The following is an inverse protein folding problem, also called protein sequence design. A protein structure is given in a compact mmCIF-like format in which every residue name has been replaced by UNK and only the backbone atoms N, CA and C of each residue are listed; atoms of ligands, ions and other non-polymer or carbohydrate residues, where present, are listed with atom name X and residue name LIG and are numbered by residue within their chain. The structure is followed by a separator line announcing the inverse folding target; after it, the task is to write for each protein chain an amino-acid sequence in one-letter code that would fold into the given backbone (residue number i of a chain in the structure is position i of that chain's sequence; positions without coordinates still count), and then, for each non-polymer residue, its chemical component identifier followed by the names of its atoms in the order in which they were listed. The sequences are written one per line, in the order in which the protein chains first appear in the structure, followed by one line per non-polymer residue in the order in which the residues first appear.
data_IF_598306164637
#
_entry.id   IF_598306164637
#
_cell.length_a   1.000
_cell.length_b   1.000
_cell.length_c   1.000
_cell.angle_alpha   90.00
_cell.angle_beta   90.00
_cell.angle_gamma   90.00
#
_symmetry.space_group_name_H-M   'P 1'
#
loop_
_entity.id
_entity.type
_entity.pdbx_description
1 polymer ?
#
# COMPACT_ATOMS: atom_id res chain seq x y z
N UNK A 1 -74.56 -44.13 32.28
CA UNK A 1 -74.37 -43.53 30.22
C UNK A 1 -73.85 -42.38 30.37
N UNK A 2 -73.12 -41.84 29.61
CA UNK A 2 -72.87 -40.87 28.80
C UNK A 2 -72.93 -39.32 29.28
N UNK A 3 -71.61 -38.14 29.63
CA UNK A 3 -70.70 -38.15 28.91
C UNK A 3 -69.95 -36.76 29.52
N UNK A 4 -68.84 -36.45 29.63
CA UNK A 4 -67.82 -35.77 29.21
C UNK A 4 -68.06 -34.22 28.83
N UNK A 5 -67.70 -33.03 29.83
CA UNK A 5 -66.18 -32.31 29.34
C UNK A 5 -66.36 -31.04 30.18
N UNK A 6 -64.58 -30.97 30.35
CA UNK A 6 -64.54 -30.36 30.86
C UNK A 6 -64.27 -29.03 30.01
N UNK A 7 -64.29 -27.85 30.41
CA UNK A 7 -63.55 -26.00 29.46
C UNK A 7 -62.57 -25.97 30.63
N UNK A 8 -61.66 -26.22 30.33
CA UNK A 8 -60.45 -25.74 30.80
C UNK A 8 -60.14 -24.04 29.81
N UNK A 9 -60.78 -23.04 30.47
CA UNK A 9 -60.63 -21.50 30.12
C UNK A 9 -58.77 -21.53 29.89
N UNK A 10 -57.87 -21.15 29.33
CA UNK A 10 -56.31 -20.96 29.52
C UNK A 10 -56.29 -19.65 29.93
N UNK A 11 -55.83 -18.79 31.03
CA UNK A 11 -55.39 -17.65 31.00
C UNK A 11 -54.06 -17.48 30.27
N UNK A 12 -54.75 -16.62 29.37
CA UNK A 12 -53.73 -16.36 28.54
C UNK A 12 -52.90 -15.26 28.99
N UNK A 13 -51.67 -15.53 29.02
CA UNK A 13 -50.32 -14.88 29.11
C UNK A 13 -49.95 -13.83 28.10
N UNK A 14 -50.82 -12.51 28.43
CA UNK A 14 -50.13 -11.58 27.58
C UNK A 14 -48.73 -11.04 27.56
N UNK A 15 -47.77 -11.82 26.76
CA UNK A 15 -46.62 -10.91 26.64
C UNK A 15 -46.33 -9.88 26.32
N UNK A 16 -46.35 -8.73 27.33
CA UNK A 16 -46.05 -7.33 26.84
C UNK A 16 -44.54 -7.54 26.27
N UNK A 17 -44.24 -7.33 25.37
CA UNK A 17 -42.95 -7.78 24.80
C UNK A 17 -42.65 -6.54 24.17
N UNK A 18 -42.06 -5.62 25.69
CA UNK A 18 -41.12 -4.58 25.87
C UNK A 18 -40.64 -4.20 24.13
N UNK A 19 -41.32 -3.36 23.68
CA UNK A 19 -40.05 -2.78 22.25
C UNK A 19 -38.62 -2.85 22.59
N UNK A 20 -38.19 -2.76 23.52
CA UNK A 20 -36.82 -2.25 23.78
C UNK A 20 -35.68 -4.01 24.25
N UNK A 21 -36.62 -4.86 24.04
CA UNK A 21 -36.14 -5.94 24.24
C UNK A 21 -36.31 -6.71 22.78
N UNK A 22 -36.89 -6.58 21.52
CA UNK A 22 -37.00 -6.63 20.70
C UNK A 22 -35.55 -6.13 19.54
N UNK A 23 -35.53 -4.19 19.93
CA UNK A 23 -34.32 -3.92 19.46
C UNK A 23 -32.68 -4.20 19.69
N UNK A 24 -32.87 -4.62 21.19
CA UNK A 24 -31.66 -5.24 21.50
C UNK A 24 -31.10 -6.39 20.75
N UNK A 25 -32.22 -7.49 20.61
CA UNK A 25 -31.84 -8.77 19.74
C UNK A 25 -31.59 -8.79 18.55
N UNK A 26 -32.18 -7.41 18.02
CA UNK A 26 -31.85 -7.20 16.71
C UNK A 26 -30.70 -6.60 16.65
N UNK A 27 -30.05 -5.61 17.12
CA UNK A 27 -28.75 -5.06 17.40
C UNK A 27 -28.03 -6.59 17.50
N UNK A 28 -27.97 -7.51 18.56
CA UNK A 28 -27.26 -8.34 18.40
C UNK A 28 -26.76 -9.45 17.30
N UNK A 29 -28.25 -9.40 16.89
CA UNK A 29 -28.47 -10.58 15.56
C UNK A 29 -28.04 -9.59 14.25
N UNK A 30 -27.59 -8.44 14.30
CA UNK A 30 -26.75 -7.18 13.32
C UNK A 30 -25.76 -8.18 13.26
N UNK A 31 -24.68 -7.67 14.88
CA UNK A 31 -23.32 -7.48 15.11
C UNK A 31 -23.12 -9.48 15.10
N UNK A 32 -23.96 -10.40 15.23
CA UNK A 32 -23.37 -11.64 14.77
C UNK A 32 -23.30 -11.97 13.55
N UNK A 33 -24.03 -11.92 12.40
CA UNK A 33 -24.22 -11.63 10.76
C UNK A 33 -23.10 -10.60 10.36
N UNK A 34 -22.65 -9.74 10.76
CA UNK A 34 -21.78 -8.96 10.57
C UNK A 34 -20.67 -9.95 10.90
N UNK A 35 -20.37 -10.32 12.04
CA UNK A 35 -19.12 -10.76 12.47
C UNK A 35 -18.71 -12.25 11.85
N UNK A 36 -19.52 -12.50 11.45
CA UNK A 36 -19.77 -14.30 10.30
C UNK A 36 -19.25 -14.06 8.88
N UNK A 37 -19.87 -12.58 8.38
CA UNK A 37 -19.49 -12.28 7.49
C UNK A 37 -17.90 -12.15 7.00
N UNK A 38 -18.06 -11.38 7.83
CA UNK A 38 -16.13 -10.90 8.28
C UNK A 38 -15.34 -12.02 8.39
N UNK A 39 -15.42 -13.22 8.92
CA UNK A 39 -14.84 -14.43 9.11
C UNK A 39 -15.25 -15.23 8.12
N UNK A 40 -15.98 -15.16 6.87
CA UNK A 40 -16.58 -16.02 5.99
C UNK A 40 -15.81 -14.98 4.82
N UNK A 41 -15.69 -13.99 4.72
CA UNK A 41 -14.37 -13.27 3.95
C UNK A 41 -12.91 -13.03 4.42
N UNK A 42 -12.82 -13.56 5.57
CA UNK A 42 -11.52 -13.86 5.93
C UNK A 42 -11.18 -15.46 6.14
N UNK A 43 -11.85 -16.19 5.45
CA UNK A 43 -12.06 -17.95 5.70
C UNK A 43 -12.10 -18.20 4.09
N UNK A 44 -12.26 -17.69 3.11
CA UNK A 44 -12.61 -18.21 1.54
C UNK A 44 -12.11 -17.27 0.75
N UNK A 45 -10.39 -17.52 0.70
CA UNK A 45 -9.89 -17.31 -0.45
C UNK A 45 -9.26 -19.21 -0.44
N UNK A 46 -10.27 -19.75 -1.03
CA UNK A 46 -9.46 -21.04 -1.82
C UNK A 46 -9.31 -20.77 -3.56
N UNK A 47 -8.05 -20.48 -3.64
CA UNK A 47 -7.85 -20.31 -5.01
C UNK A 47 -6.79 -21.73 -4.71
N UNK A 48 -7.07 -22.62 -5.64
CA UNK A 48 -6.31 -23.78 -5.66
C UNK A 48 -4.87 -23.41 -6.36
N UNK A 49 -3.83 -24.20 -5.53
CA UNK A 49 -2.27 -24.59 -6.32
C UNK A 49 -1.82 -24.07 -7.63
N UNK A 50 -1.02 -22.67 -7.06
CA UNK A 50 0.54 -22.62 -7.71
C UNK A 50 1.11 -21.47 -7.05
N UNK A 51 2.10 -21.66 -6.30
CA UNK A 51 3.20 -20.45 -6.05
C UNK A 51 2.72 -19.36 -4.71
N UNK A 52 3.59 -19.12 -3.56
CA UNK A 52 3.51 -18.52 -2.50
C UNK A 52 2.65 -17.57 -2.67
N UNK A 53 1.46 -17.17 -2.09
CA UNK A 53 0.60 -16.13 -2.14
C UNK A 53 1.09 -15.01 -1.65
N UNK A 54 0.91 -13.92 -2.60
CA UNK A 54 1.37 -12.53 -2.30
C UNK A 54 0.20 -11.76 -1.30
N UNK A 55 0.46 -11.45 -0.20
CA UNK A 55 -0.59 -10.38 0.79
C UNK A 55 -0.13 -9.34 1.70
N UNK A 56 -0.87 -8.68 0.55
CA UNK A 56 -0.87 -7.17 1.38
C UNK A 56 -0.59 -6.83 2.36
N UNK A 57 0.55 -6.07 2.50
CA UNK A 57 0.42 -5.63 4.24
C UNK A 57 0.41 -4.07 4.59
N UNK A 58 0.81 -3.56 3.55
CA UNK A 58 0.51 -2.12 3.56
C UNK A 58 -0.35 -1.49 1.93
N UNK A 59 -1.04 -0.29 2.11
CA UNK A 59 -1.21 0.41 1.08
C UNK A 59 -0.84 2.00 1.42
N UNK A 60 0.21 3.00 1.10
CA UNK A 60 0.24 4.18 1.46
C UNK A 60 0.61 5.27 0.14
N UNK A 61 -0.33 6.38 0.45
CA UNK A 61 0.16 7.50 -0.74
C UNK A 61 1.08 8.46 -0.26
N UNK A 62 2.25 8.03 -0.76
CA UNK A 62 3.44 8.73 -0.62
C UNK A 62 2.97 10.11 -1.38
N UNK A 63 2.40 11.48 -0.67
CA UNK A 63 2.48 12.46 -1.17
C UNK A 63 3.50 13.55 -0.84
N UNK A 64 3.78 14.01 -1.95
CA UNK A 64 4.83 14.65 -1.08
C UNK A 64 4.52 16.08 -0.92
N UNK A 65 4.73 16.47 0.65
CA UNK A 65 6.06 17.40 0.89
C UNK A 65 7.26 17.44 1.10
N UNK A 66 7.37 17.43 -0.43
CA UNK A 66 9.03 17.46 -0.91
C UNK A 66 9.55 18.57 -0.74
N UNK A 67 9.58 19.45 0.14
CA UNK A 67 10.18 20.10 1.23
C UNK A 67 11.74 20.02 1.39
N UNK A 68 12.45 18.77 1.50
CA UNK A 68 13.52 18.63 1.05
C UNK A 68 14.05 17.22 0.37
N UNK A 69 13.22 16.50 -1.09
CA UNK A 69 13.88 15.81 -1.78
C UNK A 69 14.71 15.13 -1.54
N UNK A 70 14.60 14.25 0.23
CA UNK A 70 15.85 13.32 0.63
C UNK A 70 14.91 12.77 1.69
N UNK A 71 13.70 12.69 1.84
CA UNK A 71 12.85 12.48 2.79
C UNK A 71 12.12 10.99 2.23
N UNK A 72 12.38 9.88 3.26
CA UNK A 72 12.04 8.27 2.80
C UNK A 72 10.40 8.60 3.90
N UNK A 73 9.77 8.30 2.33
CA UNK A 73 8.33 7.82 3.06
C UNK A 73 7.92 6.68 3.64
N UNK A 74 8.35 6.67 5.05
CA UNK A 74 7.67 5.07 5.87
C UNK A 74 6.54 4.35 5.09
N UNK A 75 6.50 3.41 4.78
CA UNK A 75 5.67 2.07 4.68
C UNK A 75 5.26 0.98 4.79
N UNK A 76 6.51 0.60 5.78
CA UNK A 76 6.02 -0.58 6.98
C UNK A 76 7.07 -0.34 7.71
N UNK A 77 6.90 0.18 9.01
CA UNK A 77 7.71 0.68 10.34
C UNK A 77 8.44 -0.58 11.52
N UNK A 78 7.41 -1.82 11.13
CA UNK A 78 8.21 -2.93 11.95
C UNK A 78 7.21 -4.17 10.67
N UNK A 79 8.62 -4.55 10.11
CA UNK A 79 8.15 -5.76 8.60
C UNK A 79 9.20 -6.79 9.64
N UNK A 80 8.01 -8.18 9.34
CA UNK A 80 8.90 -9.15 9.84
C UNK A 80 9.24 -9.81 9.16
N UNK A 81 10.68 -10.87 9.50
CA UNK A 81 11.39 -11.51 8.12
C UNK A 81 10.34 -12.49 7.08
N UNK A 82 10.57 -11.97 6.03
CA UNK A 82 10.48 -12.40 4.84
C UNK A 82 10.72 -12.22 3.56
N UNK A 83 9.95 -12.44 2.50
CA UNK A 83 10.69 -12.22 0.91
C UNK A 83 9.18 -10.56 0.67
N UNK A 84 9.53 -9.41 -0.05
CA UNK A 84 8.56 -8.35 -0.12
C UNK A 84 8.87 -8.04 -1.38
N UNK A 85 7.51 -7.42 -2.23
CA UNK A 85 7.82 -6.66 -2.86
C UNK A 85 6.63 -5.25 -2.49
N UNK A 86 7.39 -4.37 -3.63
CA UNK A 86 6.82 -3.07 -3.64
C UNK A 86 6.42 -2.68 -5.07
N UNK A 87 4.65 -2.15 -4.88
CA UNK A 87 3.90 -2.07 -6.24
C UNK A 87 3.59 -1.15 -6.22
N UNK A 88 3.56 -0.14 -7.54
CA UNK A 88 3.06 1.24 -7.36
C UNK A 88 1.49 0.98 -8.29
N UNK A 89 0.92 1.63 -7.73
CA UNK A 89 -0.88 1.50 -8.14
C UNK A 89 -1.06 3.17 -9.09
N UNK A 90 -0.92 2.62 -9.95
CA UNK A 90 -1.21 3.76 -10.71
C UNK A 90 -1.02 5.16 -10.83
N UNK A 91 0.92 5.67 -10.91
CA UNK A 91 0.89 6.98 -10.74
C UNK A 91 2.13 7.12 -11.99
N UNK A 92 2.18 7.68 -12.86
CA UNK A 92 2.93 8.62 -13.28
C UNK A 92 3.05 9.99 -12.37
N UNK A 93 4.03 10.30 -11.87
CA UNK A 93 4.19 11.93 -11.43
C UNK A 93 4.42 13.04 -12.02
N UNK A 94 4.63 14.14 -12.20
CA UNK A 94 5.23 15.09 -12.94
C UNK A 94 6.45 16.10 -12.58
N UNK A 95 7.68 16.13 -12.73
CA UNK A 95 8.74 16.78 -13.00
C UNK A 95 8.67 18.02 -13.81
N UNK A 96 9.07 19.10 -13.08
CA UNK A 96 9.09 20.16 -13.60
C UNK A 96 10.40 20.21 -14.13
N UNK A 97 10.53 21.53 -15.47
CA UNK A 97 11.23 21.48 -16.27
C UNK A 97 11.99 23.35 -16.44
N UNK A 98 12.97 23.28 -16.77
CA UNK A 98 13.44 25.16 -16.62
C UNK A 98 12.80 26.06 -17.63
N UNK A 99 12.15 25.13 -18.20
CA UNK A 99 11.26 26.23 -19.45
C UNK A 99 9.74 26.29 -18.50
N UNK A 100 9.21 25.63 -17.71
CA UNK A 100 8.07 25.99 -17.11
C UNK A 100 7.23 24.66 -17.16
N UNK A 101 7.53 24.15 -18.27
CA UNK A 101 7.07 22.89 -18.14
C UNK A 101 6.79 21.33 -17.36
N UNK A 102 5.91 20.41 -17.40
CA UNK A 102 5.95 19.23 -16.85
C UNK A 102 6.24 17.91 -17.59
N UNK A 103 6.94 17.13 -17.33
CA UNK A 103 7.33 16.00 -17.66
C UNK A 103 6.70 14.80 -16.34
N UNK A 104 6.19 13.74 -17.58
CA UNK A 104 5.41 12.79 -17.05
C UNK A 104 6.38 11.65 -16.52
N UNK A 105 6.62 11.53 -15.34
CA UNK A 105 7.50 10.20 -14.85
C UNK A 105 7.22 9.29 -14.54
N UNK A 106 7.51 8.04 -15.25
CA UNK A 106 6.77 6.45 -14.84
C UNK A 106 7.75 6.01 -12.90
N UNK A 107 6.65 5.14 -12.67
CA UNK A 107 7.77 4.60 -11.53
C UNK A 107 9.03 3.46 -11.91
N UNK A 108 9.31 3.15 -12.96
CA UNK A 108 11.04 3.04 -13.28
C UNK A 108 11.49 4.09 -13.75
N UNK A 109 11.32 5.43 -13.73
CA UNK A 109 12.15 6.20 -14.35
C UNK A 109 11.95 6.61 -15.42
N UNK A 110 12.69 7.58 -16.05
CA UNK A 110 13.17 8.09 -17.46
C UNK A 110 14.27 7.88 -17.39
N UNK A 111 15.02 7.40 -18.80
CA UNK A 111 16.46 6.93 -18.95
C UNK A 111 17.46 8.16 -19.02
N UNK A 112 17.90 8.19 -18.45
CA UNK A 112 19.16 9.92 -18.06
C UNK A 112 19.18 10.22 -19.35
N UNK A 113 20.12 9.46 -20.21
CA UNK A 113 21.10 10.21 -21.12
C UNK A 113 20.03 9.95 -22.28
N UNK A 114 18.77 9.60 -22.28
CA UNK A 114 17.76 9.66 -23.85
C UNK A 114 17.51 11.21 -23.37
N UNK A 115 17.00 11.97 -22.07
CA UNK A 115 16.32 12.78 -21.78
C UNK A 115 16.82 14.04 -21.84
N UNK A 116 18.20 13.81 -21.08
CA UNK A 116 19.37 14.98 -20.52
C UNK A 116 20.99 14.62 -21.23
N UNK A 117 20.91 14.21 -22.30
CA UNK A 117 21.96 13.36 -23.26
C UNK A 117 22.93 15.18 -22.98
N UNK A 118 22.23 16.21 -23.39
CA UNK A 118 22.88 17.52 -23.53
C UNK A 118 23.83 17.91 -22.68
N UNK A 119 23.04 18.03 -21.24
CA UNK A 119 23.12 18.16 -20.14
C UNK A 119 24.15 17.76 -19.17
N UNK A 120 25.90 17.47 -19.45
CA UNK A 120 26.76 16.66 -18.50
C UNK A 120 26.82 17.07 -17.39
N UNK A 121 26.77 18.48 -16.74
CA UNK A 121 26.85 18.64 -15.51
C UNK A 121 25.54 17.69 -14.64
N UNK A 122 23.97 17.82 -15.32
CA UNK A 122 23.52 17.16 -14.43
C UNK A 122 23.34 16.02 -14.23
N UNK A 123 23.82 15.53 -15.57
CA UNK A 123 24.10 13.90 -15.30
C UNK A 123 25.12 13.82 -14.02
N UNK A 124 26.27 14.34 -14.43
CA UNK A 124 27.39 13.83 -13.47
C UNK A 124 26.93 14.36 -11.83
N UNK A 125 26.32 15.82 -11.76
CA UNK A 125 25.40 15.80 -10.47
C UNK A 125 24.36 15.04 -9.81
N UNK A 126 23.37 14.47 -10.91
CA UNK A 126 22.77 13.21 -10.78
C UNK A 126 23.80 12.00 -9.63
N UNK A 127 24.57 11.70 -10.92
CA UNK A 127 25.37 10.02 -10.35
C UNK A 127 26.17 10.54 -8.89
N UNK A 128 26.51 11.30 -8.56
CA UNK A 128 27.33 12.12 -7.57
C UNK A 128 26.71 12.33 -6.13
N UNK A 129 24.55 12.20 -6.29
CA UNK A 129 23.92 12.80 -5.25
C UNK A 129 22.92 11.61 -4.86
N UNK A 130 22.44 10.76 -6.13
CA UNK A 130 21.48 10.18 -6.44
C UNK A 130 21.19 9.46 -4.92
N UNK A 131 20.23 8.74 -4.63
CA UNK A 131 20.06 7.52 -3.73
C UNK A 131 20.50 6.16 -3.45
N UNK A 132 20.63 5.94 -4.98
CA UNK A 132 20.88 4.54 -5.70
C UNK A 132 22.28 5.02 -6.52
N UNK A 133 23.68 5.07 -6.35
CA UNK A 133 24.75 5.02 -6.47
C UNK A 133 25.28 4.21 -8.37
N UNK A 134 25.22 4.82 -9.00
CA UNK A 134 25.20 4.13 -10.73
C UNK A 134 23.76 3.61 -10.98
N UNK A 135 22.73 4.12 -10.68
CA UNK A 135 21.39 4.36 -11.59
C UNK A 135 21.10 5.15 -12.80
N UNK A 136 20.95 4.96 -13.81
CA UNK A 136 20.60 5.74 -15.14
C UNK A 136 19.29 6.00 -15.16
N UNK A 137 18.49 5.48 -14.26
CA UNK A 137 17.11 5.98 -14.39
C UNK A 137 16.51 7.13 -13.90
N UNK A 138 16.43 8.30 -14.08
CA UNK A 138 16.12 9.39 -13.19
C UNK A 138 14.80 8.87 -12.68
N UNK A 139 14.08 9.25 -11.43
CA UNK A 139 12.94 9.36 -11.06
C UNK A 139 12.17 8.04 -10.98
N UNK A 140 13.33 6.84 -10.50
CA UNK A 140 12.82 5.84 -10.60
C UNK A 140 12.31 5.05 -8.52
N UNK A 141 11.48 4.31 -8.87
CA UNK A 141 11.32 4.32 -7.55
C UNK A 141 11.75 3.53 -6.57
N UNK A 142 12.51 3.86 -5.47
CA UNK A 142 13.38 2.76 -4.67
C UNK A 142 12.52 2.89 -3.59
N UNK A 143 13.34 1.45 -2.79
CA UNK A 143 12.71 0.79 -1.81
C UNK A 143 14.26 1.02 -0.84
N UNK A 144 13.70 1.66 0.57
CA UNK A 144 15.37 1.19 1.36
C UNK A 144 14.41 0.42 2.45
N UNK A 145 15.58 -0.79 2.46
CA UNK A 145 15.53 -1.81 3.65
C UNK A 145 16.02 -1.89 4.73
N UNK A 146 15.26 -1.10 5.91
CA UNK A 146 16.31 -0.97 7.37
C UNK A 146 17.19 0.13 6.88
N UNK A 147 18.34 0.17 7.72
CA UNK A 147 19.04 1.67 7.64
C UNK A 147 20.14 1.28 6.13
N UNK A 148 19.98 -0.08 5.53
CA UNK A 148 21.53 -0.43 4.79
C UNK A 148 21.19 -0.60 3.12
N UNK A 149 20.26 -1.11 2.86
CA UNK A 149 20.09 -1.52 1.73
C UNK A 149 18.92 -0.55 0.64
N UNK A 150 19.30 0.10 -0.05
CA UNK A 150 18.48 0.61 -1.14
C UNK A 150 18.57 0.34 -3.29
N UNK A 151 17.40 -0.36 -2.88
CA UNK A 151 16.78 -1.25 -4.40
C UNK A 151 15.78 -0.61 -4.98
N UNK A 152 15.89 -0.85 -6.59
CA UNK A 152 14.96 -0.45 -7.55
C UNK A 152 13.55 -1.51 -6.94
N UNK A 153 12.62 -0.72 -7.09
CA UNK A 153 11.14 -1.26 -6.82
C UNK A 153 10.97 -2.30 -7.87
N UNK A 154 11.45 -1.86 -8.79
CA UNK A 154 11.08 -2.56 -10.59
C UNK A 154 12.02 -3.01 -10.49
N UNK A 155 12.11 -4.14 -11.22
CA UNK A 155 13.30 -4.79 -12.07
C UNK A 155 13.05 -4.35 -13.97
N UNK A 156 14.08 -5.02 -14.46
CA UNK A 156 14.57 -4.68 -15.83
C UNK A 156 13.31 -4.88 -16.62
N UNK A 157 12.71 -5.97 -16.82
CA UNK A 157 11.38 -6.09 -17.07
C UNK A 157 9.80 -5.36 -16.91
N UNK A 158 10.41 -3.99 -15.66
CA UNK A 158 9.32 -2.99 -15.17
C UNK A 158 8.35 -4.18 -14.32
N UNK A 159 8.72 -5.98 -14.10
CA UNK A 159 8.20 -6.27 -13.00
C UNK A 159 8.06 -5.75 -11.51
N UNK A 160 7.24 -5.57 -9.95
CA UNK A 160 7.79 -5.91 -8.58
C UNK A 160 8.64 -6.33 -8.60
N UNK A 161 10.04 -5.89 -8.02
CA UNK A 161 11.53 -6.47 -7.74
C UNK A 161 11.15 -7.35 -6.52
N UNK A 162 11.51 -8.21 -5.88
CA UNK A 162 11.21 -8.89 -4.65
C UNK A 162 13.03 -9.09 -4.25
N UNK A 163 12.04 -8.76 -2.52
CA UNK A 163 13.97 -8.36 -1.73
C UNK A 163 13.81 -9.42 -0.43
N UNK A 164 14.56 -9.87 0.40
CA UNK A 164 14.26 -9.71 1.26
C UNK A 164 14.71 -9.09 2.73
N UNK A 165 13.56 -9.10 3.65
CA UNK A 165 13.66 -8.75 4.95
C UNK A 165 14.35 -9.45 5.82
N UNK A 166 15.25 -9.58 6.28
CA UNK A 166 15.89 -10.78 7.18
C UNK A 166 16.15 -10.66 8.62
N UNK A 167 15.57 -9.56 9.09
CA UNK A 167 15.44 -9.26 10.56
C UNK A 167 13.75 -8.52 11.04
N UNK A 168 13.19 -9.24 12.03
CA UNK A 168 12.02 -8.57 12.65
C UNK A 168 12.06 -7.61 12.70
N UNK A 169 11.39 -6.33 12.87
CA UNK A 169 11.56 -4.71 13.28
C UNK A 169 12.02 -4.28 11.88
N UNK A 170 12.01 -4.55 10.88
CA UNK A 170 12.92 -3.81 9.63
C UNK A 170 11.86 -2.65 9.35
N UNK A 171 12.11 -1.32 9.28
CA UNK A 171 11.46 -0.40 8.30
C UNK A 171 11.72 -0.70 7.00
N UNK A 172 10.32 -0.77 6.38
CA UNK A 172 10.71 -0.50 5.07
C UNK A 172 9.89 1.41 4.45
N UNK A 173 10.88 1.70 3.72
CA UNK A 173 10.78 2.89 2.86
C UNK A 173 10.66 3.17 1.75
N UNK A 174 10.32 4.30 0.78
CA UNK A 174 10.08 4.25 -0.62
C UNK A 174 10.69 5.81 -1.14
N UNK A 175 11.19 5.69 -1.96
CA UNK A 175 11.91 7.12 -2.39
C UNK A 175 11.51 7.59 -3.76
N UNK A 176 11.80 7.98 -4.56
CA UNK A 176 12.32 8.59 -6.16
C UNK A 176 14.18 8.56 -6.08
N UNK A 177 14.23 8.32 -7.34
CA UNK A 177 15.83 8.29 -6.99
C UNK A 177 15.86 9.85 -8.14
N UNK A 178 15.88 10.91 -7.30
CA UNK A 178 16.27 12.07 -8.08
C UNK A 178 17.50 13.42 -7.45
N UNK A 179 17.76 13.93 -7.85
CA UNK A 179 19.33 14.93 -7.51
C UNK A 179 18.79 16.04 -7.50
N UNK A 180 19.49 16.66 -6.15
CA UNK A 180 19.04 17.76 -4.75
C UNK A 180 19.39 19.41 -5.62
N UNK A 181 18.87 19.11 -6.78
CA UNK A 181 19.16 20.44 -6.94
C UNK A 181 17.69 21.48 -6.14
N UNK A 182 17.94 22.41 -5.24
CA UNK A 182 16.84 22.04 -4.39
C UNK A 182 15.61 23.58 -5.21
N UNK A 183 16.08 24.08 -6.45
CA UNK A 183 15.39 25.04 -6.57
C UNK A 183 13.93 23.63 -7.71
N UNK A 184 14.38 22.39 -8.37
CA UNK A 184 13.68 21.57 -9.04
C UNK A 184 12.23 21.25 -8.54
N UNK A 185 12.45 20.69 -7.09
CA UNK A 185 12.31 19.74 -6.31
C UNK A 185 10.45 20.70 -5.95
N UNK A 186 10.57 22.09 -5.40
CA UNK A 186 9.45 22.57 -5.04
C UNK A 186 8.02 22.27 -5.77
N UNK A 187 8.74 22.38 -7.47
CA UNK A 187 7.74 22.54 -8.10
C UNK A 187 7.28 21.08 -8.94
N UNK A 188 7.67 19.99 -8.37
CA UNK A 188 7.38 18.97 -8.21
C UNK A 188 5.60 18.34 -8.24
N UNK A 189 5.08 18.05 -8.92
CA UNK A 189 3.87 17.56 -8.59
C UNK A 189 3.02 15.82 -8.47
N UNK A 190 1.88 15.47 -7.93
CA UNK A 190 1.66 14.45 -7.90
C UNK A 190 2.19 13.47 -6.86
N UNK A 191 1.77 12.46 -6.53
CA UNK A 191 1.88 11.01 -5.46
C UNK A 191 2.03 9.87 -5.88
N UNK A 192 2.90 9.34 -5.11
CA UNK A 192 3.17 7.65 -5.37
C UNK A 192 2.28 6.94 -4.43
N UNK A 193 0.85 6.62 -4.76
CA UNK A 193 0.37 5.18 -4.40
C UNK A 193 1.28 4.05 -4.36
N UNK A 194 1.70 3.45 -3.59
CA UNK A 194 2.12 2.27 -3.29
C UNK A 194 1.28 0.83 -2.24
N UNK A 195 2.10 0.04 -3.04
CA UNK A 195 1.11 -1.25 -2.23
C UNK A 195 2.20 -2.28 -2.12
N UNK A 196 2.27 -2.63 -0.10
CA UNK A 196 3.42 -3.46 -0.26
C UNK A 196 3.13 -4.82 0.49
N UNK A 197 2.91 -5.68 -0.66
CA UNK A 197 2.78 -7.38 -0.53
C UNK A 197 4.04 -7.53 0.02
N UNK A 198 3.90 -9.00 1.14
CA UNK A 198 4.49 -10.19 1.34
C UNK A 198 4.23 -11.39 1.20
N UNK A 199 4.96 -12.61 0.93
CA UNK A 199 5.39 -13.71 0.18
C UNK A 199 4.40 -14.65 1.67
N UNK A 200 3.53 -15.02 1.63
CA UNK A 200 3.26 -16.17 2.38
C UNK A 200 4.16 -17.29 2.87
#
# INVERSE_FOLDING_TARGET
MSDSSSQVSSGGLQVKTNKWLIRLGVAAGIIIVISVIINIFRGKSTSSGSNGDWVTVARVTCSPTWNQARGWCPVVTDAAKGTYRVIPRYTSWQLWQNDGSFITVPPYGLDLYAHWKEHGEFIDEFHRTTHKKGSNNYGTLLVRVGNMEVIEALNSSRAPREFEVTKDGTELAVTVNLTPLANFYQHNKGAIPVEVQRQD
#
